data_IF_553995105265
#
_entry.id   IF_553995105265
#
_cell.length_a   1.000
_cell.length_b   1.000
_cell.length_c   1.000
_cell.angle_alpha   90.00
_cell.angle_beta   90.00
_cell.angle_gamma   90.00
#
_symmetry.space_group_name_H-M   'P 1'
#
loop_
_entity.id
_entity.type
_entity.pdbx_description
1 polymer ?
#
# COMPACT_ATOMS: atom_id res chain seq x y z
N UNK A 1 -4.45 -16.87 -21.31
CA UNK A 1 -5.37 -17.59 -20.63
C UNK A 1 -5.58 -16.39 -19.91
N UNK A 2 -6.94 -15.64 -20.15
CA UNK A 2 -7.11 -14.63 -19.18
C UNK A 2 -7.35 -15.04 -18.10
N UNK A 3 -6.89 -14.43 -17.09
CA UNK A 3 -6.66 -14.64 -15.69
C UNK A 3 -7.38 -13.26 -15.00
N UNK A 4 -8.86 -13.43 -14.53
CA UNK A 4 -9.92 -13.00 -14.32
C UNK A 4 -9.35 -12.07 -12.75
N UNK A 5 -9.02 -11.07 -12.61
CA UNK A 5 -8.64 -10.50 -11.34
C UNK A 5 -9.87 -10.38 -10.00
N UNK A 6 -9.76 -10.83 -9.37
CA UNK A 6 -10.66 -10.55 -8.08
C UNK A 6 -10.65 -9.36 -7.32
N UNK A 7 -11.77 -8.69 -6.77
CA UNK A 7 -11.14 -7.77 -6.21
C UNK A 7 -11.44 -8.27 -4.37
N UNK A 8 -10.65 -7.56 -3.90
CA UNK A 8 -10.35 -7.46 -2.40
C UNK A 8 -11.24 -8.22 -1.40
N UNK A 9 -11.87 -7.46 -1.38
CA UNK A 9 -13.68 -7.50 -0.89
C UNK A 9 -14.15 -8.60 -1.27
N UNK A 10 -14.10 -9.11 -2.46
CA UNK A 10 -14.78 -10.73 -2.47
C UNK A 10 -14.07 -12.35 -2.58
N UNK A 11 -13.31 -11.95 -1.45
CA UNK A 11 -12.44 -12.80 -0.98
C UNK A 11 -12.78 -13.15 0.21
N UNK A 12 -13.61 -14.49 0.38
CA UNK A 12 -13.67 -15.27 1.48
C UNK A 12 -12.47 -15.14 2.70
N UNK A 13 -11.98 -15.04 3.90
CA UNK A 13 -10.56 -14.92 4.38
C UNK A 13 -9.60 -14.30 3.33
N UNK A 14 -9.80 -12.89 3.38
CA UNK A 14 -8.23 -12.77 2.36
C UNK A 14 -7.03 -13.15 2.60
N UNK A 15 -6.98 -13.01 3.64
CA UNK A 15 -5.39 -13.30 4.22
C UNK A 15 -4.84 -14.85 4.60
N UNK A 16 -6.03 -15.90 4.67
CA UNK A 16 -5.48 -16.98 4.54
C UNK A 16 -5.53 -17.04 3.13
N UNK A 17 -5.95 -16.52 1.90
CA UNK A 17 -5.70 -17.11 0.51
C UNK A 17 -4.65 -16.14 -0.04
N UNK A 18 -4.16 -14.71 0.39
CA UNK A 18 -3.51 -14.35 -0.02
C UNK A 18 -2.10 -14.19 0.72
N UNK A 19 -1.98 -14.85 1.54
CA UNK A 19 -0.62 -14.92 2.14
C UNK A 19 0.01 -16.11 2.33
N UNK A 20 1.04 -15.98 2.08
CA UNK A 20 1.44 -17.61 2.40
C UNK A 20 1.83 -17.54 3.76
N UNK A 21 1.37 -18.80 4.68
CA UNK A 21 1.58 -18.45 6.14
C UNK A 21 2.63 -18.99 6.52
N UNK A 22 4.15 -19.78 5.59
CA UNK A 22 5.05 -19.82 6.29
C UNK A 22 6.31 -18.33 6.10
N UNK A 23 6.50 -17.89 5.10
CA UNK A 23 7.04 -16.79 5.04
C UNK A 23 6.44 -15.46 4.65
N UNK A 24 5.18 -15.37 4.68
CA UNK A 24 4.25 -14.07 4.96
C UNK A 24 4.10 -13.66 3.52
N UNK A 25 4.54 -13.90 2.97
CA UNK A 25 4.75 -12.95 1.19
C UNK A 25 3.28 -13.44 0.64
N UNK A 26 3.07 -12.59 -0.36
CA UNK A 26 1.74 -12.34 -1.23
C UNK A 26 1.90 -13.34 -2.09
N UNK A 27 0.35 -14.11 -2.22
CA UNK A 27 0.34 -15.15 -3.26
C UNK A 27 0.07 -15.06 -4.02
N UNK A 28 -0.47 -13.74 -4.91
CA UNK A 28 -1.09 -13.31 -5.83
C UNK A 28 -0.07 -11.77 -6.30
N UNK A 29 -0.23 -11.47 -7.69
CA UNK A 29 0.42 -10.26 -8.32
C UNK A 29 -0.75 -8.96 -7.82
N UNK A 30 0.05 -7.74 -7.45
CA UNK A 30 -1.27 -7.22 -7.03
C UNK A 30 -1.66 -5.90 -7.90
N UNK A 31 -2.36 -5.43 -7.99
CA UNK A 31 -2.76 -4.90 -9.22
C UNK A 31 -3.08 -3.07 -8.56
N UNK A 32 -3.04 -2.34 -9.46
CA UNK A 32 -3.56 -0.71 -9.35
C UNK A 32 -5.34 -1.05 -9.11
N UNK A 33 -5.67 -0.85 -8.17
CA UNK A 33 -7.43 -0.85 -7.97
C UNK A 33 -8.39 0.14 -8.86
N UNK A 34 -7.63 0.68 -9.24
CA UNK A 34 -9.12 1.75 -10.21
C UNK A 34 -9.30 1.06 -11.46
N UNK A 35 -10.51 0.69 -11.65
CA UNK A 35 -10.88 0.11 -12.66
C UNK A 35 -10.36 -0.01 -13.99
N UNK A 36 -10.20 1.11 -14.46
CA UNK A 36 -9.36 1.31 -16.00
C UNK A 36 -8.19 1.34 -15.70
N UNK A 37 -7.16 0.46 -15.18
CA UNK A 37 -5.69 0.85 -14.33
C UNK A 37 -5.63 -0.53 -13.65
N UNK A 38 -5.14 -1.81 -15.09
CA UNK A 38 -4.84 -3.14 -14.72
C UNK A 38 -2.78 -2.94 -14.71
N UNK A 39 -2.55 -2.33 -14.02
CA UNK A 39 -1.11 -1.97 -14.16
C UNK A 39 -0.37 -3.04 -12.87
N UNK A 40 0.69 -4.17 -12.76
CA UNK A 40 1.10 -4.78 -11.82
C UNK A 40 1.98 -4.01 -11.19
N UNK A 41 1.48 -3.82 -9.85
CA UNK A 41 2.18 -3.09 -9.13
C UNK A 41 3.70 -4.04 -8.34
N UNK A 42 3.17 -5.61 -7.83
CA UNK A 42 3.73 -6.14 -7.33
C UNK A 42 3.40 -7.68 -8.01
N UNK A 43 4.92 -8.42 -8.11
CA UNK A 43 4.37 -9.75 -8.26
C UNK A 43 4.22 -10.48 -7.53
N UNK A 44 3.56 -11.67 -7.32
CA UNK A 44 3.36 -12.90 -6.61
C UNK A 44 5.04 -12.65 -5.96
N UNK A 45 5.23 -13.36 -4.61
CA UNK A 45 6.41 -13.57 -3.66
C UNK A 45 7.25 -12.51 -3.60
N UNK A 46 7.23 -11.04 -3.54
CA UNK A 46 8.27 -9.93 -3.55
C UNK A 46 7.65 -9.10 -2.35
N UNK A 47 6.37 -8.96 -1.93
CA UNK A 47 6.35 -8.41 -0.58
C UNK A 47 5.54 -9.17 0.59
N UNK A 48 5.89 -8.97 1.55
CA UNK A 48 5.79 -9.48 2.61
C UNK A 48 4.68 -8.85 3.75
N UNK A 49 3.61 -9.02 4.07
CA UNK A 49 2.51 -8.74 4.98
C UNK A 49 3.12 -8.40 6.44
N UNK A 50 2.93 -7.50 6.41
CA UNK A 50 3.14 -6.39 7.82
C UNK A 50 2.00 -5.86 8.41
N UNK A 51 2.17 -5.91 10.02
CA UNK A 51 1.24 -5.10 10.88
C UNK A 51 1.92 -3.82 11.60
N UNK A 52 1.57 -2.67 11.37
CA UNK A 52 2.01 -1.40 11.62
C UNK A 52 0.87 -0.17 12.03
N UNK A 53 1.47 0.14 13.32
CA UNK A 53 0.38 0.94 13.93
C UNK A 53 0.20 2.07 12.90
N UNK A 54 -0.98 2.33 12.53
CA UNK A 54 -1.97 3.04 11.72
C UNK A 54 -1.34 4.44 11.84
N UNK A 55 -1.21 5.30 12.88
CA UNK A 55 -1.05 6.42 12.99
C UNK A 55 0.31 6.83 11.82
N UNK A 56 1.41 5.99 11.97
CA UNK A 56 2.56 6.00 11.67
C UNK A 56 2.81 6.30 10.24
N UNK A 57 2.01 5.83 9.51
CA UNK A 57 1.77 5.48 7.63
C UNK A 57 0.36 6.13 7.31
N UNK A 58 0.14 6.81 7.55
CA UNK A 58 -1.37 7.52 7.51
C UNK A 58 -0.92 7.98 6.04
N UNK A 59 -1.82 7.59 4.83
CA UNK A 59 -2.19 8.06 3.72
C UNK A 59 -3.09 9.10 4.00
N UNK A 60 -2.44 9.94 2.59
CA UNK A 60 -3.18 11.02 2.91
C UNK A 60 -5.12 10.94 2.30
N UNK A 61 -5.40 12.23 2.63
CA UNK A 61 -7.18 11.25 2.22
C UNK A 61 -6.90 10.94 0.60
N UNK A 62 -6.30 11.77 -0.10
CA UNK A 62 -6.56 11.88 -1.84
C UNK A 62 -6.04 11.05 -2.36
N UNK A 63 -5.35 10.15 -1.18
CA UNK A 63 -4.92 8.79 -1.59
C UNK A 63 -5.80 7.68 -1.51
N UNK A 64 -6.41 7.69 -0.59
CA UNK A 64 -7.67 6.64 -0.21
C UNK A 64 -8.94 6.58 -1.44
N UNK A 65 -8.92 5.36 -2.25
CA UNK A 65 -10.21 5.27 -3.20
C UNK A 65 -11.61 5.31 -2.59
N UNK A 66 -12.34 6.38 -2.99
CA UNK A 66 -13.55 6.63 -2.75
C UNK A 66 -14.49 6.13 -1.80
N UNK A 67 -13.85 4.71 -1.69
CA UNK A 67 -14.50 3.93 -0.25
C UNK A 67 -13.71 3.95 0.93
N UNK A 68 -14.79 4.84 1.68
CA UNK A 68 -14.78 5.46 2.54
C UNK A 68 -13.66 4.08 3.75
N UNK A 69 -11.66 4.48 3.91
CA UNK A 69 -11.50 4.01 4.57
C UNK A 69 -11.46 4.78 5.72
N UNK A 70 -12.42 5.12 6.32
CA UNK A 70 -12.75 6.07 7.41
C UNK A 70 -12.61 5.61 8.58
N UNK A 71 -12.03 4.13 9.16
CA UNK A 71 -11.15 3.60 10.01
C UNK A 71 -9.98 2.32 9.78
N UNK A 72 -8.71 3.26 9.67
CA UNK A 72 -7.64 2.44 9.56
C UNK A 72 -7.69 1.99 11.45
N UNK A 73 -7.74 0.89 11.32
CA UNK A 73 -7.88 0.24 13.02
C UNK A 73 -6.27 0.80 13.31
N UNK A 74 -6.52 0.59 14.98
CA UNK A 74 -4.87 1.05 15.34
C UNK A 74 -3.51 0.28 14.93
N UNK A 75 -4.15 -0.89 14.31
CA UNK A 75 -2.85 -1.48 13.50
C UNK A 75 -3.63 -2.15 12.47
N UNK A 76 -3.12 -1.74 11.39
CA UNK A 76 -3.19 -1.63 9.78
C UNK A 76 -2.03 -2.45 9.12
N UNK A 77 -2.46 -3.44 8.39
CA UNK A 77 -1.77 -4.16 7.50
C UNK A 77 -1.01 -3.63 5.95
N UNK A 78 0.17 -3.74 5.93
CA UNK A 78 0.61 -2.95 4.96
C UNK A 78 2.00 -4.22 4.37
N UNK A 79 2.01 -4.09 3.07
CA UNK A 79 2.69 -4.70 2.03
C UNK A 79 4.20 -4.14 2.14
N UNK A 80 4.93 -4.65 2.87
CA UNK A 80 6.38 -4.23 2.83
C UNK A 80 7.58 -4.85 1.57
N UNK A 81 7.47 -4.40 0.85
CA UNK A 81 8.69 -4.34 0.06
C UNK A 81 10.10 -3.88 0.51
N UNK A 82 10.93 -4.67 0.19
CA UNK A 82 12.38 -5.34 0.77
C UNK A 82 13.33 -4.16 -0.39
N UNK A 83 13.02 -3.64 -1.80
CA UNK A 83 13.72 -3.11 -2.54
C UNK A 83 13.02 -2.42 -3.20
N UNK A 84 12.73 -1.19 -3.81
CA UNK A 84 12.53 -0.33 -4.87
C UNK A 84 12.48 -1.12 -6.13
N UNK A 85 13.18 -2.03 -6.66
CA UNK A 85 13.00 -2.49 -7.89
C UNK A 85 12.40 -4.06 -7.98
N UNK A 86 11.55 -4.37 -6.80
CA UNK A 86 10.38 -5.48 -7.03
C UNK A 86 8.86 -5.10 -7.06
N UNK A 87 8.91 -3.44 -7.57
CA UNK A 87 8.20 -2.78 -7.95
C UNK A 87 7.82 -2.93 -9.46
N UNK A 88 6.93 -3.33 -10.19
CA UNK A 88 6.71 -3.31 -11.69
C UNK A 88 6.32 -1.34 -12.05
N UNK A 89 5.43 -1.84 -11.27
CA UNK A 89 5.08 -0.20 -11.89
C UNK A 89 4.83 0.43 -10.29
N UNK A 90 5.36 1.71 -10.03
CA UNK A 90 5.64 2.42 -9.67
C UNK A 90 5.87 3.94 -9.34
N UNK A 91 5.23 5.08 -8.61
CA UNK A 91 5.75 6.68 -9.36
C UNK A 91 6.00 7.27 -7.34
N UNK A 92 7.51 7.73 -7.61
CA UNK A 92 7.65 8.44 -6.38
C UNK A 92 7.47 10.07 -6.25
N UNK A 93 6.73 10.35 -5.09
CA UNK A 93 6.69 12.09 -5.20
C UNK A 93 7.71 12.30 -4.42
N UNK A 94 7.70 14.10 -4.50
CA UNK A 94 8.80 14.21 -3.72
C UNK A 94 8.94 14.67 -2.18
N UNK A 95 10.12 13.92 -1.32
CA UNK A 95 10.22 13.86 0.12
C UNK A 95 9.05 15.04 0.57
N UNK A 96 7.73 14.80 1.35
CA UNK A 96 7.16 15.17 1.80
C UNK A 96 8.34 16.25 3.20
N UNK A 97 8.81 16.95 2.90
CA UNK A 97 9.47 17.59 4.41
C UNK A 97 8.55 17.99 5.60
N UNK A 98 8.40 17.14 6.52
CA UNK A 98 7.74 17.76 7.65
C UNK A 98 8.85 18.52 8.54
N UNK A 99 9.78 19.14 8.16
CA UNK A 99 10.41 20.03 8.82
C UNK A 99 10.30 21.30 8.20
N UNK A 100 9.03 21.67 7.73
CA UNK A 100 9.14 23.70 8.17
C UNK A 100 10.08 24.09 8.56
N UNK A 101 11.07 24.47 8.09
CA UNK A 101 11.79 25.77 9.24
C UNK A 101 10.85 26.95 9.48
N UNK A 102 10.76 26.64 10.74
CA UNK A 102 10.54 27.82 11.54
C UNK A 102 11.24 28.96 11.35
N UNK A 103 11.24 29.87 9.96
CA UNK A 103 11.51 31.21 9.31
C UNK A 103 11.39 32.34 10.70
N UNK A 104 12.25 32.05 11.75
CA UNK A 104 12.18 33.07 12.43
C UNK A 104 12.26 34.78 12.20
N UNK A 105 11.50 35.48 12.11
CA UNK A 105 11.77 36.68 11.81
C UNK A 105 12.40 37.30 12.37
N UNK A 106 13.94 37.37 12.20
CA UNK A 106 14.48 38.03 13.22
C UNK A 106 15.72 39.20 11.91
N UNK A 107 14.61 40.04 11.79
CA UNK A 107 15.69 41.44 11.72
C UNK A 107 15.39 42.57 10.93
N UNK A 108 14.29 43.58 11.63
CA UNK A 108 14.11 44.92 10.97
C UNK A 108 15.01 45.40 12.32
#
# INVERSE_FOLDING_TARGET
MTQTAIAYKDIKDPLKTLVDPSSKKNTADILCPKESCKCVILKRNTATLVERDASKLQLPASALPDNNIDQIEENAQFWLVGNMMDFENTATWDPLDTMTRQRNPKNM
#
